data_IF_471250764434
#
_entry.id   IF_471250764434
#
_cell.length_a   1.000
_cell.length_b   1.000
_cell.length_c   1.000
_cell.angle_alpha   90.00
_cell.angle_beta   90.00
_cell.angle_gamma   90.00
#
_symmetry.space_group_name_H-M   'P 1'
#
loop_
_entity.id
_entity.type
_entity.pdbx_description
1 polymer ?
#
# COMPACT_ATOMS: atom_id res chain seq x y z
N UNK A 1 12.77 28.45 -3.72
CA UNK A 1 11.70 26.83 -4.07
C UNK A 1 12.76 25.87 -3.55
N UNK A 2 12.02 25.04 -2.40
CA UNK A 2 12.66 23.85 -1.71
C UNK A 2 12.89 22.77 -2.47
N UNK A 3 13.94 22.36 -2.76
CA UNK A 3 14.21 21.21 -3.79
C UNK A 3 13.89 19.96 -2.80
N UNK A 4 12.89 19.14 -3.62
CA UNK A 4 12.19 17.82 -3.09
C UNK A 4 12.97 16.91 -3.68
N UNK A 5 13.79 15.81 -2.44
CA UNK A 5 14.45 14.50 -2.95
C UNK A 5 13.38 13.37 -2.89
N UNK A 6 13.43 12.47 -3.70
CA UNK A 6 13.00 11.11 -3.39
C UNK A 6 14.21 9.83 -3.06
N UNK A 7 13.99 9.38 -2.23
CA UNK A 7 15.34 7.92 -2.24
C UNK A 7 14.36 7.12 -2.30
N UNK A 8 14.34 5.84 -3.21
CA UNK A 8 14.45 4.69 -3.06
C UNK A 8 14.34 3.82 -1.33
N UNK A 9 13.98 3.03 -0.78
CA UNK A 9 14.10 2.18 0.49
C UNK A 9 13.89 0.86 0.29
N UNK A 10 12.94 0.55 -0.03
CA UNK A 10 11.97 -0.22 -0.45
C UNK A 10 11.84 -1.06 -1.75
N UNK A 11 11.59 -2.36 -2.33
CA UNK A 11 11.29 -2.53 -4.05
C UNK A 11 11.20 -3.81 -3.41
N UNK A 12 9.70 -4.41 -3.59
CA UNK A 12 9.46 -5.81 -4.00
C UNK A 12 8.59 -5.99 -5.38
N UNK A 13 9.04 -6.59 -6.10
CA UNK A 13 8.41 -6.96 -6.94
C UNK A 13 7.97 -8.72 -7.49
N UNK A 14 6.58 -8.62 -8.35
CA UNK A 14 5.81 -9.80 -8.00
C UNK A 14 5.83 -10.29 -9.51
N UNK A 15 5.71 -9.22 -10.26
CA UNK A 15 5.34 -9.54 -12.12
C UNK A 15 6.46 -8.68 -12.81
N UNK A 16 6.25 -8.55 -13.83
CA UNK A 16 6.82 -7.65 -14.70
C UNK A 16 6.10 -6.55 -14.93
N UNK A 17 6.21 -5.44 -13.72
CA UNK A 17 5.78 -4.13 -13.53
C UNK A 17 5.19 -4.22 -12.74
N UNK A 18 4.34 -5.28 -11.68
CA UNK A 18 3.35 -5.40 -10.41
C UNK A 18 4.59 -5.34 -9.34
N UNK A 19 4.42 -4.88 -8.75
CA UNK A 19 5.18 -4.39 -7.22
C UNK A 19 4.84 -3.52 -6.34
N UNK A 20 5.62 -3.31 -4.94
CA UNK A 20 5.95 -2.40 -4.12
C UNK A 20 7.10 -1.24 -4.38
N UNK A 21 7.11 -0.19 -4.19
CA UNK A 21 7.96 0.52 -4.02
C UNK A 21 8.15 1.48 -2.54
N UNK A 22 9.11 1.44 -1.92
CA UNK A 22 8.66 2.59 -0.79
C UNK A 22 9.84 3.32 -0.97
N UNK A 23 9.58 4.85 -0.38
CA UNK A 23 10.54 5.61 -1.00
C UNK A 23 10.18 6.83 0.03
N UNK A 24 11.79 6.97 0.49
CA UNK A 24 11.60 8.42 1.80
C UNK A 24 11.50 9.80 0.61
N UNK A 25 10.89 10.66 1.28
CA UNK A 25 10.84 11.88 0.47
C UNK A 25 10.89 12.84 1.23
N UNK A 26 12.23 13.72 1.03
CA UNK A 26 12.74 14.72 1.95
C UNK A 26 13.08 16.22 1.29
N UNK A 27 13.11 17.05 1.90
CA UNK A 27 13.85 18.04 1.74
C UNK A 27 15.17 18.43 1.92
N UNK A 28 15.25 19.09 1.16
CA UNK A 28 17.02 19.45 1.29
C UNK A 28 17.07 20.60 2.02
N UNK A 29 17.82 21.06 3.05
CA UNK A 29 17.92 22.15 4.23
C UNK A 29 17.63 22.01 4.99
N UNK A 30 18.18 22.59 6.45
CA UNK A 30 17.61 22.06 8.23
C UNK A 30 16.36 22.42 8.17
N UNK A 31 15.55 22.14 9.28
CA UNK A 31 14.36 22.62 9.73
C UNK A 31 12.87 22.24 9.66
N UNK A 32 12.77 20.85 9.95
CA UNK A 32 11.29 20.17 9.97
C UNK A 32 11.12 19.45 8.66
N UNK A 33 11.45 18.16 8.45
CA UNK A 33 10.96 17.92 7.65
C UNK A 33 9.13 17.27 6.91
N UNK A 34 9.09 17.90 5.71
CA UNK A 34 8.03 17.15 5.30
C UNK A 34 8.33 15.78 4.73
N UNK A 35 9.39 14.90 5.78
CA UNK A 35 9.86 13.84 5.72
C UNK A 35 8.55 12.68 5.73
N UNK A 36 8.08 12.35 4.29
CA UNK A 36 7.49 11.50 4.06
C UNK A 36 7.73 9.83 3.87
N UNK A 37 7.68 8.86 4.37
CA UNK A 37 7.23 7.68 3.43
C UNK A 37 6.51 7.53 2.62
N UNK A 38 6.52 7.36 1.69
CA UNK A 38 5.24 6.88 0.62
C UNK A 38 5.66 5.84 -0.25
N UNK A 39 4.64 5.14 0.09
CA UNK A 39 4.51 3.73 -0.56
C UNK A 39 3.69 3.85 -2.45
N UNK A 40 4.50 3.08 -3.48
CA UNK A 40 3.83 3.11 -4.49
C UNK A 40 3.47 2.10 -5.08
N UNK A 41 2.25 1.39 -5.21
CA UNK A 41 1.80 -0.12 -5.26
C UNK A 41 1.01 0.01 -6.99
N UNK A 42 1.81 -0.85 -7.56
CA UNK A 42 1.48 -0.73 -8.93
C UNK A 42 1.12 -2.72 -9.21
N UNK A 43 0.08 -2.95 -10.19
CA UNK A 43 -0.57 -4.12 -10.59
C UNK A 43 -1.12 -3.61 -12.12
N UNK A 44 -0.38 -4.14 -13.08
CA UNK A 44 -0.07 -3.91 -14.04
C UNK A 44 -1.16 -4.46 -14.85
N UNK A 45 -1.69 -5.57 -14.68
CA UNK A 45 -2.26 -6.47 -15.24
C UNK A 45 -3.85 -6.08 -15.09
N UNK A 46 -4.02 -5.33 -13.77
CA UNK A 46 -5.31 -4.49 -13.26
C UNK A 46 -5.32 -3.04 -13.75
N UNK A 47 -4.13 -2.38 -13.89
CA UNK A 47 -3.86 -1.15 -14.37
C UNK A 47 -4.23 -0.58 -13.28
N UNK A 48 -3.75 -0.75 -11.66
CA UNK A 48 -4.00 0.03 -10.82
C UNK A 48 -2.50 0.53 -10.40
N UNK A 49 -3.08 1.89 -10.07
CA UNK A 49 -1.23 2.69 -9.15
C UNK A 49 -1.59 2.92 -8.16
N UNK A 50 -1.15 3.04 -7.28
CA UNK A 50 -1.58 3.77 -6.23
C UNK A 50 -0.16 4.44 -5.43
N UNK A 51 -0.39 5.96 -5.46
CA UNK A 51 0.94 6.43 -4.65
C UNK A 51 0.66 7.46 -3.65
N UNK A 52 0.98 7.01 -2.43
CA UNK A 52 0.20 7.18 -0.74
C UNK A 52 1.56 7.24 0.29
N UNK A 53 0.87 8.17 1.26
CA UNK A 53 1.95 8.16 2.08
C UNK A 53 1.55 6.20 2.70
N UNK A 54 2.44 5.81 3.92
CA UNK A 54 2.49 5.11 4.03
C UNK A 54 1.52 4.70 4.96
N UNK A 55 0.90 5.73 6.16
CA UNK A 55 -0.17 5.76 6.91
C UNK A 55 -1.34 5.02 6.14
N UNK A 56 -1.44 5.63 5.16
CA UNK A 56 -2.81 5.96 3.67
C UNK A 56 -2.68 4.05 3.54
N UNK A 57 -1.33 3.89 3.09
CA UNK A 57 -0.86 2.21 2.44
C UNK A 57 -1.31 1.10 3.98
N UNK A 58 -1.09 1.44 4.95
CA UNK A 58 -1.71 0.72 6.12
C UNK A 58 -3.21 0.92 6.16
N UNK A 59 -3.96 1.67 6.30
CA UNK A 59 -5.57 2.20 6.42
C UNK A 59 -5.99 0.90 4.93
N UNK A 60 -5.38 1.44 3.90
CA UNK A 60 -5.82 0.15 2.81
C UNK A 60 -5.74 -1.32 3.21
N UNK A 61 -4.46 -1.91 3.17
CA UNK A 61 -4.58 -2.78 3.47
C UNK A 61 -5.61 -3.27 4.65
N UNK A 62 -5.42 -2.88 6.04
CA UNK A 62 -6.47 -2.99 6.61
C UNK A 62 -8.06 -3.39 6.14
N UNK A 63 -7.94 -2.26 5.59
CA UNK A 63 -9.51 -2.67 4.86
C UNK A 63 -10.19 -3.76 4.18
N UNK A 64 -8.96 -3.91 3.08
CA UNK A 64 -8.86 -4.57 1.89
C UNK A 64 -8.76 -6.33 2.76
N UNK A 65 -8.23 -6.68 4.21
CA UNK A 65 -7.92 -7.71 4.91
C UNK A 65 -9.56 -7.95 5.67
N UNK A 66 -10.20 -6.83 6.14
CA UNK A 66 -11.33 -6.50 6.76
C UNK A 66 -12.77 -7.23 5.50
N UNK A 67 -12.86 -6.45 4.30
CA UNK A 67 -13.33 -7.42 2.97
C UNK A 67 -12.88 -8.60 2.39
N UNK A 68 -11.80 -8.99 2.34
CA UNK A 68 -11.28 -10.28 1.85
C UNK A 68 -11.89 -11.60 3.58
N UNK A 69 -11.67 -11.06 4.45
CA UNK A 69 -12.27 -11.98 5.70
C UNK A 69 -13.98 -12.04 5.46
N UNK A 70 -14.51 -10.63 5.52
CA UNK A 70 -15.91 -10.91 5.20
C UNK A 70 -16.29 -11.64 3.73
N UNK A 71 -15.99 -11.56 2.96
CA UNK A 71 -16.17 -12.39 1.64
C UNK A 71 -16.14 -13.83 2.32
N UNK A 72 -14.25 -14.45 2.87
CA UNK A 72 -14.35 -16.01 3.42
C UNK A 72 -15.75 -15.98 4.11
N UNK A 73 -16.14 -15.38 4.80
CA UNK A 73 -16.96 -15.72 5.82
C UNK A 73 -18.32 -15.65 5.14
N UNK A 74 -18.84 -15.11 4.17
CA UNK A 74 -20.33 -15.28 3.18
C UNK A 74 -20.17 -16.42 2.34
N UNK A 75 -18.66 -17.07 2.21
CA UNK A 75 -18.66 -17.87 1.29
C UNK A 75 -18.50 -19.28 1.88
N UNK A 76 -18.69 -19.34 3.38
CA UNK A 76 -18.86 -20.41 4.28
C UNK A 76 -20.03 -20.54 4.16
N UNK A 77 -20.68 -22.10 3.44
CA UNK A 77 -22.02 -22.74 3.55
C UNK A 77 -22.19 -22.42 4.95
N UNK A 78 -23.62 -22.15 5.38
CA UNK A 78 -24.11 -21.81 6.82
C UNK A 78 -23.75 -23.27 7.49
N UNK A 79 -22.84 -23.67 8.28
CA UNK A 79 -23.03 -25.26 8.82
C UNK A 79 -24.23 -24.74 9.73
N UNK A 80 -25.19 -25.37 8.90
CA UNK A 80 -26.58 -25.56 9.42
C UNK A 80 -26.78 -26.34 10.22
N UNK A 81 -27.52 -26.06 11.42
CA UNK A 81 -27.23 -26.10 12.89
C UNK A 81 -26.98 -28.01 13.13
N UNK A 82 -26.43 -28.65 13.66
CA UNK A 82 -26.20 -29.58 14.28
C UNK A 82 -27.21 -29.99 15.49
N UNK A 83 -27.89 -30.64 14.72
CA UNK A 83 -28.46 -31.21 15.24
C UNK A 83 -28.17 -32.37 16.50
#
# INVERSE_FOLDING_TARGET
MKRQYTRLIFEARFDKGTGIRVYYVYNKGWGNPKDVIRVLIKAVKENIEFFMRIDEAVILAAGLNKVAGQMLIEQLPFVGEIK
#
